data_IF_189118261570
#
_entry.id   IF_189118261570
#
_cell.length_a   1.000
_cell.length_b   1.000
_cell.length_c   1.000
_cell.angle_alpha   90.00
_cell.angle_beta   90.00
_cell.angle_gamma   90.00
#
_symmetry.space_group_name_H-M   'P 1'
#
loop_
_entity.id
_entity.type
_entity.pdbx_description
1 polymer ?
#
# COMPACT_ATOMS: atom_id res chain seq x y z
N UNK A 1 28.89 -20.07 -12.97
CA UNK A 1 27.69 -20.64 -13.12
C UNK A 1 28.16 -21.75 -12.42
N UNK A 2 27.47 -22.48 -11.04
CA UNK A 2 27.33 -23.36 -10.77
C UNK A 2 26.13 -24.23 -11.19
N UNK A 3 26.61 -25.74 -11.64
CA UNK A 3 26.23 -26.50 -12.56
C UNK A 3 25.05 -27.05 -11.54
N UNK A 4 23.49 -27.05 -11.00
CA UNK A 4 23.59 -27.32 -10.27
C UNK A 4 22.75 -28.97 -10.91
N UNK A 5 23.55 -30.14 -10.33
CA UNK A 5 23.50 -31.85 -10.32
C UNK A 5 21.98 -31.47 -10.85
N UNK A 6 21.51 -32.39 -12.49
CA UNK A 6 20.22 -32.80 -12.90
C UNK A 6 19.32 -31.95 -13.54
N UNK A 7 19.72 -30.38 -13.31
CA UNK A 7 18.75 -29.12 -13.94
C UNK A 7 19.38 -28.36 -15.14
N UNK A 8 19.68 -30.00 -16.25
CA UNK A 8 20.29 -28.89 -17.30
C UNK A 8 19.11 -27.93 -17.71
N UNK A 9 19.47 -26.85 -18.09
CA UNK A 9 18.80 -25.88 -18.70
C UNK A 9 18.37 -24.72 -17.87
N UNK A 10 18.39 -24.93 -16.57
CA UNK A 10 18.09 -24.25 -15.51
C UNK A 10 18.46 -22.80 -15.49
N UNK A 11 19.32 -22.37 -15.49
CA UNK A 11 19.82 -21.23 -15.59
C UNK A 11 19.42 -20.44 -17.37
N UNK A 12 19.10 -21.05 -18.06
CA UNK A 12 18.67 -20.12 -19.30
C UNK A 12 16.70 -19.80 -18.94
N UNK A 13 16.32 -19.68 -17.78
CA UNK A 13 14.87 -19.14 -18.16
C UNK A 13 15.24 -18.41 -16.84
N UNK A 14 14.53 -16.96 -16.79
CA UNK A 14 14.42 -16.21 -16.33
C UNK A 14 14.27 -16.38 -14.51
N UNK A 15 14.84 -16.03 -13.71
CA UNK A 15 14.52 -15.81 -12.30
C UNK A 15 13.53 -15.63 -11.97
N UNK A 16 12.36 -15.86 -10.52
CA UNK A 16 11.73 -15.16 -9.95
C UNK A 16 11.98 -13.97 -9.58
N UNK A 17 11.69 -12.60 -10.33
CA UNK A 17 11.87 -11.46 -9.58
C UNK A 17 11.46 -10.54 -8.56
N UNK A 18 10.18 -11.69 -7.97
CA UNK A 18 9.00 -11.01 -7.74
C UNK A 18 9.23 -10.43 -6.25
N UNK A 19 9.15 -8.98 -5.77
CA UNK A 19 9.20 -8.90 -4.29
C UNK A 19 7.67 -9.52 -3.83
N UNK A 20 8.38 -10.36 -2.65
CA UNK A 20 6.77 -10.53 -1.57
C UNK A 20 6.97 -12.36 -1.82
N UNK A 21 5.85 -12.68 -1.64
CA UNK A 21 4.98 -14.31 -1.22
C UNK A 21 4.81 -14.58 -2.95
N UNK A 22 4.96 -15.77 -3.64
CA UNK A 22 4.95 -16.34 -4.83
C UNK A 22 3.19 -16.46 -4.98
N UNK A 23 3.13 -15.52 -5.73
CA UNK A 23 1.35 -16.13 -6.00
C UNK A 23 1.26 -16.15 -7.53
N UNK A 24 -0.35 -16.62 -7.94
CA UNK A 24 -0.09 -16.89 -9.32
C UNK A 24 -0.09 -16.31 -10.04
N UNK A 25 -0.85 -14.70 -9.53
CA UNK A 25 -0.47 -13.67 -10.61
C UNK A 25 0.74 -12.79 -10.55
N UNK A 26 1.85 -13.21 -9.82
CA UNK A 26 2.82 -12.74 -9.70
C UNK A 26 4.16 -13.60 -10.77
N UNK A 27 3.48 -14.80 -10.89
CA UNK A 27 4.42 -16.22 -11.18
C UNK A 27 4.24 -15.89 -13.02
N UNK A 28 5.25 -16.04 -13.34
CA UNK A 28 5.23 -16.55 -15.26
C UNK A 28 4.88 -17.92 -15.26
N UNK A 29 3.83 -18.05 -15.92
CA UNK A 29 3.35 -19.31 -16.14
C UNK A 29 3.48 -20.52 -17.37
N UNK A 30 4.41 -19.56 -18.02
CA UNK A 30 5.14 -20.11 -19.19
C UNK A 30 6.54 -20.50 -18.90
N UNK A 31 7.28 -20.13 -17.77
CA UNK A 31 8.59 -20.06 -17.34
C UNK A 31 8.54 -21.53 -16.51
N UNK A 32 9.48 -22.33 -16.63
CA UNK A 32 9.24 -23.73 -15.78
C UNK A 32 10.12 -23.54 -14.43
N UNK A 33 10.42 -22.58 -13.91
CA UNK A 33 11.44 -21.63 -13.10
C UNK A 33 10.32 -22.02 -12.34
N UNK A 34 9.05 -20.88 -12.76
CA UNK A 34 8.26 -19.70 -11.56
C UNK A 34 6.65 -21.35 -11.99
N UNK A 35 6.63 -21.80 -13.16
CA UNK A 35 5.03 -22.30 -13.37
C UNK A 35 4.20 -23.01 -12.13
N UNK A 36 5.05 -23.84 -11.08
CA UNK A 36 4.73 -24.16 -10.06
C UNK A 36 4.90 -23.38 -8.65
N UNK A 37 5.72 -22.29 -8.93
CA UNK A 37 6.15 -22.05 -7.66
C UNK A 37 4.91 -21.36 -6.99
N UNK A 38 3.96 -20.79 -7.22
CA UNK A 38 3.28 -20.22 -6.16
C UNK A 38 2.37 -21.63 -5.95
N UNK A 39 2.12 -22.98 -6.23
CA UNK A 39 2.17 -24.07 -5.54
C UNK A 39 2.36 -24.06 -4.04
N UNK A 40 3.81 -23.71 -3.95
CA UNK A 40 4.57 -24.48 -3.01
C UNK A 40 4.07 -23.25 -1.53
N UNK A 41 3.37 -22.08 -1.97
CA UNK A 41 2.87 -21.18 -0.98
C UNK A 41 2.17 -21.52 0.28
N UNK A 42 2.51 -21.20 1.65
CA UNK A 42 1.48 -21.78 2.82
C UNK A 42 0.88 -23.48 2.36
N UNK A 43 2.21 -24.44 2.63
CA UNK A 43 1.84 -25.55 2.25
C UNK A 43 1.06 -26.10 3.82
N UNK A 44 0.27 -27.17 3.11
CA UNK A 44 -0.31 -27.41 4.18
C UNK A 44 0.55 -28.47 5.73
N UNK A 45 0.03 -27.92 6.61
CA UNK A 45 0.82 -27.73 7.88
C UNK A 45 1.98 -26.98 8.65
N UNK A 46 2.06 -26.06 7.62
CA UNK A 46 3.41 -25.30 7.52
C UNK A 46 2.80 -23.28 8.15
N UNK A 47 2.96 -23.78 9.53
CA UNK A 47 2.32 -22.28 10.01
C UNK A 47 3.58 -21.16 10.81
N UNK A 48 3.40 -20.02 9.85
CA UNK A 48 3.96 -19.04 10.64
C UNK A 48 4.68 -18.59 9.44
N UNK A 49 5.00 -18.98 8.42
CA UNK A 49 5.73 -18.89 7.04
C UNK A 49 5.12 -19.11 5.75
N UNK A 50 5.10 -18.04 4.84
CA UNK A 50 4.86 -18.57 4.00
C UNK A 50 5.26 -19.37 2.79
N UNK A 51 6.41 -20.01 3.17
CA UNK A 51 7.38 -20.74 2.89
C UNK A 51 8.25 -21.83 3.56
N UNK A 52 8.68 -23.01 3.43
CA UNK A 52 9.51 -23.22 4.12
C UNK A 52 10.81 -22.98 4.10
N UNK A 53 11.45 -22.66 2.90
CA UNK A 53 12.16 -22.33 2.56
C UNK A 53 12.73 -21.18 1.54
N UNK A 54 13.82 -20.50 1.48
CA UNK A 54 13.97 -19.30 0.01
C UNK A 54 13.26 -19.72 -1.79
N UNK A 55 12.88 -18.75 -1.96
CA UNK A 55 11.89 -19.22 -3.51
C UNK A 55 13.14 -19.99 -4.38
N UNK A 56 14.00 -19.64 -4.32
CA UNK A 56 15.28 -20.19 -5.26
C UNK A 56 15.03 -21.99 -4.90
N UNK A 57 14.97 -22.39 -4.30
CA UNK A 57 14.77 -23.36 -3.67
C UNK A 57 13.85 -24.37 -4.30
N UNK A 58 12.27 -23.34 -4.52
CA UNK A 58 11.06 -23.61 -4.79
C UNK A 58 11.07 -23.41 -6.16
N UNK A 59 11.98 -22.86 -7.28
CA UNK A 59 12.29 -22.30 -8.73
C UNK A 59 13.02 -23.83 -8.73
N UNK A 60 13.96 -24.33 -8.74
CA UNK A 60 14.68 -25.80 -8.69
C UNK A 60 13.63 -26.62 -9.23
N UNK A 61 12.76 -26.79 -7.99
CA UNK A 61 11.47 -28.13 -7.32
C UNK A 61 10.30 -28.01 -8.77
N UNK A 62 10.16 -26.70 -9.39
CA UNK A 62 9.26 -26.76 -10.38
C UNK A 62 9.82 -26.69 -11.39
N UNK A 63 11.36 -26.64 -11.47
CA UNK A 63 11.83 -26.40 -13.20
C UNK A 63 12.43 -28.44 -12.94
N UNK A 64 12.03 -28.76 -11.95
CA UNK A 64 12.19 -30.61 -11.87
C UNK A 64 10.84 -30.83 -12.23
N UNK A 65 9.90 -30.72 -11.61
CA UNK A 65 8.61 -30.92 -12.21
C UNK A 65 8.23 -30.95 -13.54
N UNK A 66 8.47 -29.76 -14.40
CA UNK A 66 8.69 -29.62 -15.62
C UNK A 66 8.98 -30.42 -16.95
N UNK A 67 10.86 -30.88 -15.79
CA UNK A 67 11.77 -32.17 -17.01
C UNK A 67 11.18 -32.89 -16.68
N UNK A 68 10.29 -33.25 -15.66
CA UNK A 68 9.37 -34.63 -15.13
C UNK A 68 8.19 -34.81 -15.97
N UNK A 69 7.84 -34.20 -16.92
CA UNK A 69 6.82 -33.42 -17.71
C UNK A 69 5.57 -33.22 -17.32
N UNK A 70 5.53 -32.35 -15.69
CA UNK A 70 4.56 -31.88 -15.30
C UNK A 70 3.72 -30.55 -16.53
N UNK A 71 3.08 -30.48 -16.40
CA UNK A 71 2.57 -28.89 -16.72
C UNK A 71 0.41 -28.72 -16.61
N UNK A 72 0.69 -27.56 -16.26
CA UNK A 72 -0.64 -26.93 -15.96
C UNK A 72 -1.47 -27.57 -17.07
N UNK A 73 -2.82 -28.11 -16.51
CA UNK A 73 -3.55 -28.87 -17.63
C UNK A 73 -5.30 -28.17 -17.06
N UNK A 74 -5.03 -27.58 -16.45
CA UNK A 74 -6.41 -26.97 -15.55
C UNK A 74 -6.50 -25.82 -14.84
N UNK A 75 -7.64 -25.19 -15.06
CA UNK A 75 -7.63 -23.83 -13.87
C UNK A 75 -7.66 -24.49 -12.32
N UNK A 76 -7.20 -23.53 -11.57
CA UNK A 76 -7.13 -23.98 -10.33
C UNK A 76 -8.65 -23.97 -9.71
N UNK A 77 -8.97 -24.78 -8.80
CA UNK A 77 -10.28 -24.21 -7.87
C UNK A 77 -9.96 -24.04 -6.76
N UNK A 78 -9.07 -23.49 -6.45
CA UNK A 78 -8.31 -22.86 -5.25
C UNK A 78 -7.65 -21.89 -5.26
N UNK A 79 -7.90 -20.66 -4.29
CA UNK A 79 -6.82 -19.60 -4.75
C UNK A 79 -6.15 -19.05 -3.45
N UNK A 80 -4.59 -18.73 -3.84
CA UNK A 80 -4.03 -18.15 -2.36
C UNK A 80 -4.66 -16.71 -1.74
N UNK A 81 -5.12 -16.38 -0.40
CA UNK A 81 -5.55 -15.06 0.44
C UNK A 81 -4.31 -15.53 1.57
N UNK A 82 -3.83 -13.93 1.04
CA UNK A 82 -2.75 -13.49 2.51
C UNK A 82 -3.69 -13.19 3.41
N UNK A 83 -2.67 -13.63 4.92
CA UNK A 83 -3.50 -13.05 6.37
C UNK A 83 -4.14 -11.03 5.85
N UNK A 84 -4.88 -11.37 6.24
CA UNK A 84 -5.31 -10.08 7.52
C UNK A 84 -4.73 -9.71 8.84
N UNK A 85 -4.29 -10.06 9.54
CA UNK A 85 -3.25 -9.86 10.98
C UNK A 85 -2.05 -10.01 10.90
N UNK A 86 -1.34 -9.36 12.24
CA UNK A 86 -0.26 -8.98 12.30
C UNK A 86 0.66 -9.80 11.66
N UNK A 87 1.75 -9.46 10.82
CA UNK A 87 2.91 -10.76 9.95
C UNK A 87 3.09 -11.50 11.54
N UNK A 88 3.59 -10.94 12.97
CA UNK A 88 3.91 -11.54 14.05
C UNK A 88 2.47 -12.49 14.26
N UNK A 89 1.63 -12.92 13.67
CA UNK A 89 0.63 -13.77 14.45
C UNK A 89 1.15 -15.08 13.62
N UNK A 90 2.09 -16.37 13.99
CA UNK A 90 2.19 -17.70 13.50
C UNK A 90 1.69 -18.17 13.14
N UNK A 91 0.49 -18.31 13.78
CA UNK A 91 -1.15 -19.09 12.93
C UNK A 91 -1.60 -18.92 11.67
N UNK A 92 -1.75 -17.30 11.63
CA UNK A 92 -2.14 -17.23 10.21
C UNK A 92 -1.02 -16.15 9.23
N UNK A 93 0.09 -16.25 9.97
CA UNK A 93 1.37 -15.62 8.68
C UNK A 93 1.62 -16.00 7.75
N UNK A 94 0.96 -17.31 7.62
CA UNK A 94 1.92 -17.74 5.93
C UNK A 94 0.13 -17.60 5.40
N UNK A 95 -1.09 -17.28 5.47
CA UNK A 95 -2.44 -17.05 4.55
C UNK A 95 -3.04 -18.26 4.67
N UNK A 96 -4.01 -18.47 4.05
CA UNK A 96 -4.67 -19.90 3.46
C UNK A 96 -5.39 -20.12 1.98
N UNK A 97 -5.28 -21.24 1.51
CA UNK A 97 -6.21 -21.46 0.75
C UNK A 97 -7.45 -21.38 0.49
N UNK A 98 -8.40 -20.55 -0.33
CA UNK A 98 -9.59 -20.58 -0.13
C UNK A 98 -10.29 -21.24 -1.65
N UNK A 99 -11.59 -21.22 -1.75
CA UNK A 99 -12.17 -21.23 -2.71
C UNK A 99 -12.15 -20.32 -3.75
N UNK A 100 -12.00 -20.50 -5.34
CA UNK A 100 -11.77 -19.31 -6.23
C UNK A 100 -12.81 -18.50 -6.42
N UNK A 101 -13.99 -18.97 -5.98
CA UNK A 101 -14.96 -18.11 -5.60
C UNK A 101 -15.50 -17.03 -4.48
N UNK A 102 -14.84 -17.60 -3.57
CA UNK A 102 -14.67 -16.61 -2.33
C UNK A 102 -14.11 -15.47 -2.39
N UNK A 103 -15.00 -14.57 -2.23
CA UNK A 103 -14.50 -13.09 -2.41
C UNK A 103 -12.83 -12.59 -1.58
N UNK A 104 -12.13 -11.96 -2.02
CA UNK A 104 -11.27 -11.90 -1.80
C UNK A 104 -11.51 -10.82 0.22
N UNK A 105 -10.72 -11.51 0.77
CA UNK A 105 -10.86 -10.58 2.01
C UNK A 105 -10.54 -8.60 1.88
N UNK A 106 -11.56 -8.18 2.58
CA UNK A 106 -10.68 -6.92 2.10
C UNK A 106 -9.08 -6.28 3.05
N UNK A 107 -8.91 -5.89 2.18
CA UNK A 107 -7.79 -5.44 2.58
C UNK A 107 -7.61 -4.80 3.71
N UNK A 108 -6.91 -4.64 4.84
CA UNK A 108 -6.65 -3.44 5.84
C UNK A 108 -6.25 -2.03 4.85
N UNK A 109 -6.68 -0.98 5.10
CA UNK A 109 -6.45 0.55 4.43
C UNK A 109 -5.59 0.80 5.14
N UNK A 110 -4.48 1.62 4.28
CA UNK A 110 -3.15 2.31 5.10
C UNK A 110 -3.83 3.27 5.87
N UNK A 111 -4.88 3.74 6.27
CA UNK A 111 -5.62 4.23 7.00
C UNK A 111 -5.93 3.91 8.39
N UNK A 112 -6.77 2.68 8.43
CA UNK A 112 -6.75 1.55 9.40
C UNK A 112 -5.28 0.99 10.44
N UNK A 113 -4.68 0.82 9.43
CA UNK A 113 -3.07 0.45 10.08
C UNK A 113 -2.04 2.24 10.32
N UNK A 114 -2.45 3.29 10.11
CA UNK A 114 -2.27 4.59 10.69
C UNK A 114 -3.28 4.77 11.83
N UNK A 115 -3.96 4.48 11.94
CA UNK A 115 -4.86 4.34 13.23
C UNK A 115 -4.50 3.67 14.19
N UNK A 116 -3.63 2.85 13.93
CA UNK A 116 -2.91 1.85 15.42
C UNK A 116 -1.43 2.37 15.62
N UNK A 117 -0.98 3.19 14.86
CA UNK A 117 0.49 3.70 15.39
C UNK A 117 0.35 4.73 16.17
N UNK A 118 1.45 5.33 17.20
CA UNK A 118 1.39 6.02 17.96
C UNK A 118 1.62 7.70 17.46
N UNK A 119 1.25 8.44 17.47
CA UNK A 119 0.93 9.69 17.24
C UNK A 119 2.71 10.22 17.24
N UNK A 120 3.14 9.87 17.21
CA UNK A 120 4.92 10.06 17.42
C UNK A 120 5.42 8.98 15.86
N UNK A 121 4.54 8.06 15.71
CA UNK A 121 5.04 7.00 14.58
C UNK A 121 4.15 7.87 12.97
N UNK A 122 3.46 8.18 13.40
CA UNK A 122 2.60 8.75 12.56
C UNK A 122 3.19 10.02 12.07
N UNK A 123 3.95 10.84 12.83
CA UNK A 123 4.59 11.98 12.42
C UNK A 123 5.64 12.03 11.57
N UNK A 124 6.77 11.00 12.10
CA UNK A 124 7.86 10.28 11.71
C UNK A 124 7.29 9.62 10.09
N UNK A 125 6.36 9.16 10.18
CA UNK A 125 5.99 8.42 8.56
C UNK A 125 5.32 9.49 7.57
N UNK A 126 4.78 10.89 8.11
CA UNK A 126 4.71 11.75 7.44
C UNK A 126 5.91 12.23 7.16
N UNK A 127 6.81 12.25 7.48
CA UNK A 127 7.97 13.13 7.22
C UNK A 127 8.69 11.86 5.68
N UNK A 128 8.51 10.81 5.69
CA UNK A 128 9.20 10.04 5.09
C UNK A 128 8.37 9.93 4.13
N UNK A 129 6.99 10.23 3.86
CA UNK A 129 6.39 10.27 2.48
C UNK A 129 6.01 11.46 1.96
N UNK A 130 6.59 12.79 3.07
CA UNK A 130 6.72 13.99 2.39
C UNK A 130 8.02 14.08 1.36
N UNK A 131 8.85 13.00 2.09
CA UNK A 131 10.76 13.12 1.00
C UNK A 131 10.60 12.43 -0.04
N UNK A 132 9.58 10.89 0.30
CA UNK A 132 9.82 10.07 -0.97
C UNK A 132 8.88 10.38 -1.33
N UNK A 133 7.95 10.42 -1.74
CA UNK A 133 6.84 10.67 -2.94
C UNK A 133 6.47 12.16 -3.35
N UNK A 134 6.77 13.06 -2.46
CA UNK A 134 6.80 14.56 -2.92
C UNK A 134 5.39 14.96 -3.03
N UNK A 135 4.93 14.65 -2.00
CA UNK A 135 3.15 15.03 -1.93
C UNK A 135 3.41 16.60 -1.67
N UNK A 136 2.35 17.36 -2.26
CA UNK A 136 2.83 18.77 -2.04
C UNK A 136 2.23 18.67 -0.72
N UNK A 137 2.56 19.86 -0.22
CA UNK A 137 2.26 20.21 1.64
C UNK A 137 0.99 20.44 1.75
N UNK A 138 0.45 20.04 2.71
CA UNK A 138 -1.08 20.34 3.01
C UNK A 138 -1.27 21.40 2.73
N UNK A 139 -1.83 22.02 2.25
CA UNK A 139 -2.09 23.88 1.95
C UNK A 139 -3.09 23.84 3.27
N UNK A 140 -2.55 24.54 4.48
CA UNK A 140 -2.80 24.77 5.39
C UNK A 140 -4.71 25.59 5.16
N UNK A 141 -5.48 24.98 4.97
CA UNK A 141 -6.51 25.40 4.45
C UNK A 141 -7.03 26.53 5.29
N UNK A 142 -6.23 27.01 6.26
CA UNK A 142 -6.59 28.19 7.50
C UNK A 142 -6.04 29.31 7.09
N UNK A 143 -6.41 30.55 6.63
CA UNK A 143 -5.97 31.93 6.67
C UNK A 143 -6.14 32.35 8.30
N UNK A 144 -4.99 32.81 8.66
CA UNK A 144 -5.17 34.27 10.21
C UNK A 144 -5.93 35.46 9.56
N UNK A 145 -7.02 35.66 10.38
CA UNK A 145 -7.42 37.21 10.12
C UNK A 145 -6.52 38.33 9.81
N UNK A 146 -5.77 38.26 10.72
CA UNK A 146 -4.52 39.21 9.96
C UNK A 146 -4.18 39.25 8.64
N UNK A 147 -3.72 38.36 8.59
CA UNK A 147 -3.47 37.87 6.64
C UNK A 147 -4.26 38.08 5.97
N UNK A 148 -5.78 37.74 5.98
CA UNK A 148 -6.63 38.19 5.21
C UNK A 148 -6.44 39.56 5.09
N UNK A 149 -6.46 40.27 7.03
CA UNK A 149 -6.65 41.73 6.84
C UNK A 149 -5.60 42.37 5.42
N UNK A 150 -4.42 42.14 5.85
CA UNK A 150 -3.55 42.37 5.01
C UNK A 150 -3.50 41.98 3.63
N UNK A 151 -4.32 41.05 3.10
CA UNK A 151 -4.56 40.40 1.79
C UNK A 151 -5.51 41.76 1.44
N UNK A 152 -6.58 41.64 1.76
CA UNK A 152 -7.83 42.73 1.82
C UNK A 152 -7.45 44.22 1.62
N UNK A 153 -5.96 44.83 1.80
CA UNK A 153 -5.97 45.63 2.40
C UNK A 153 -6.36 46.72 3.22
N UNK A 154 -7.31 46.14 4.25
CA UNK A 154 -7.89 46.37 5.43
C UNK A 154 -7.78 46.51 7.04
N UNK A 155 -8.11 47.56 7.86
CA UNK A 155 -7.72 46.64 9.43
C UNK A 155 -8.44 45.45 9.77
N UNK A 156 -7.51 44.69 10.43
CA UNK A 156 -7.97 43.48 11.51
C UNK A 156 -9.33 43.60 12.02
N UNK A 157 -9.47 44.52 12.61
CA UNK A 157 -10.80 44.39 13.16
C UNK A 157 -11.61 44.44 12.23
N UNK A 158 -11.61 45.33 11.35
CA UNK A 158 -12.48 45.55 10.20
C UNK A 158 -12.62 44.36 9.09
N UNK A 159 -11.85 43.51 9.27
CA UNK A 159 -11.79 41.86 8.54
C UNK A 159 -12.45 41.10 9.41
N UNK A 160 -12.35 41.12 10.62
CA UNK A 160 -13.36 40.32 11.55
C UNK A 160 -14.95 40.58 11.27
N UNK A 161 -15.39 42.00 11.14
CA UNK A 161 -16.44 42.78 10.90
C UNK A 161 -16.93 41.79 9.12
N UNK A 162 -16.50 41.97 8.54
CA UNK A 162 -16.33 41.14 6.91
C UNK A 162 -16.62 39.41 6.86
N UNK A 163 -15.67 38.98 7.78
CA UNK A 163 -16.20 37.57 7.82
C UNK A 163 -17.20 37.44 8.95
N UNK A 164 -18.24 38.31 9.73
CA UNK A 164 -19.14 38.17 10.40
C UNK A 164 -20.51 38.33 9.34
N UNK A 165 -20.15 39.72 8.22
CA UNK A 165 -20.77 39.95 7.39
C UNK A 165 -21.54 38.23 6.50
N UNK A 166 -20.51 37.70 6.31
CA UNK A 166 -20.39 36.22 5.24
C UNK A 166 -20.90 35.19 6.59
N UNK A 167 -21.53 35.62 7.66
CA UNK A 167 -21.81 34.18 9.03
C UNK A 167 -20.53 33.79 9.32
N UNK A 168 -19.32 33.94 9.20
CA UNK A 168 -18.24 33.59 10.05
C UNK A 168 -17.75 33.98 11.38
N UNK A 169 -18.36 33.34 12.28
CA UNK A 169 -17.71 34.02 14.01
C UNK A 169 -16.20 33.69 13.82
N UNK A 170 -15.45 34.66 14.12
CA UNK A 170 -13.96 34.55 14.57
C UNK A 170 -13.60 35.84 15.31
N UNK A 171 -12.26 35.63 15.77
CA UNK A 171 -11.52 36.93 16.38
C UNK A 171 -10.71 37.18 16.01
N UNK A 172 -9.87 38.23 16.36
CA UNK A 172 -8.45 39.02 15.76
C UNK A 172 -7.58 38.15 15.46
N UNK A 173 -7.51 37.07 16.31
CA UNK A 173 -6.56 36.14 16.57
C UNK A 173 -6.61 34.82 16.30
N UNK A 174 -8.46 34.91 15.39
CA UNK A 174 -8.57 33.37 14.36
C UNK A 174 -8.34 33.10 13.41
N UNK A 175 -8.75 32.10 13.04
CA UNK A 175 -8.75 31.67 11.08
C UNK A 175 -9.61 31.16 10.67
N UNK A 176 -9.57 31.65 9.46
CA UNK A 176 -10.55 31.24 8.34
C UNK A 176 -10.02 30.74 7.17
N UNK A 177 -11.06 29.92 6.62
CA UNK A 177 -10.84 28.69 5.45
C UNK A 177 -10.50 29.51 4.55
N UNK A 178 -9.46 29.06 3.59
CA UNK A 178 -8.52 29.71 2.35
C UNK A 178 -10.04 29.96 1.69
N UNK A 179 -10.75 28.79 1.25
CA UNK A 179 -11.74 28.97 0.21
C UNK A 179 -12.46 30.14 0.52
N UNK A 180 -13.00 30.36 1.76
CA UNK A 180 -13.89 31.18 1.99
C UNK A 180 -12.96 32.74 1.93
N UNK A 181 -11.72 32.87 2.66
CA UNK A 181 -11.33 34.26 2.43
C UNK A 181 -11.23 34.65 1.06
N UNK A 182 -10.78 33.54 -0.21
CA UNK A 182 -10.89 33.35 -1.56
C UNK A 182 -12.56 33.84 -1.73
N UNK A 183 -13.20 33.67 -1.24
CA UNK A 183 -14.35 34.24 -1.73
C UNK A 183 -14.91 35.71 -0.81
N UNK A 184 -14.35 35.94 -0.24
CA UNK A 184 -14.32 37.03 0.58
C UNK A 184 -13.66 38.52 -0.44
N UNK A 185 -12.51 37.60 -0.40
CA UNK A 185 -12.01 38.66 -1.54
C UNK A 185 -12.51 38.89 -3.23
N UNK A 186 -12.61 37.88 -3.79
CA UNK A 186 -13.52 37.77 -5.16
C UNK A 186 -14.92 38.86 -4.75
N UNK A 187 -15.45 38.76 -4.02
CA UNK A 187 -16.42 39.46 -3.80
C UNK A 187 -16.18 40.88 -3.33
N UNK A 188 -15.38 41.27 -2.91
CA UNK A 188 -15.07 42.60 -2.77
C UNK A 188 -13.96 43.21 -4.26
N UNK A 189 -13.76 42.54 -5.10
CA UNK A 189 -13.23 42.63 -6.11
C UNK A 189 -11.61 42.95 -6.51
N UNK A 190 -11.13 41.87 -5.45
CA UNK A 190 -9.76 41.90 -5.39
C UNK A 190 -9.33 40.91 -5.55
#
# INVERSE_FOLDING_TARGET
MTQIQGLDGFDEWEPWQGQGIPTRENCDLENPRQMFLWMFTALPGVMGAPLITVPEMWEMISFRMWQCGARLAADPVVKYAATRDNILNRWTAAGKWIDVDEPEPPRRSVADSLDKLSHADRIAIRTVLDEKLGLPPVEETRLRVSDLAERLRIEPDRAVEVCREFGIETSRDGFVDHDIADRIANHLGL
#
